data_IF_411581706173
#
_entry.id   IF_411581706173
#
_cell.length_a   1.000
_cell.length_b   1.000
_cell.length_c   1.000
_cell.angle_alpha   90.00
_cell.angle_beta   90.00
_cell.angle_gamma   90.00
#
_symmetry.space_group_name_H-M   'P 1'
#
loop_
_entity.id
_entity.type
_entity.pdbx_description
1 polymer ?
#
# COMPACT_ATOMS: atom_id res chain seq x y z
N UNK A 1 17.36 -5.50 4.81
CA UNK A 1 16.75 -4.54 4.91
C UNK A 1 15.88 -4.62 5.94
N UNK A 2 15.70 -4.06 7.02
CA UNK A 2 15.13 -4.38 8.29
C UNK A 2 14.42 -3.51 8.30
N UNK A 3 12.63 -3.91 8.52
CA UNK A 3 11.54 -2.88 8.60
C UNK A 3 11.24 -2.70 10.40
N UNK A 4 11.06 -1.53 10.65
CA UNK A 4 10.76 -1.17 12.05
C UNK A 4 8.92 -1.23 11.82
N UNK A 5 8.54 -2.16 13.04
CA UNK A 5 6.79 -2.25 13.21
C UNK A 5 5.95 -0.79 12.53
N UNK A 6 6.82 0.56 13.15
CA UNK A 6 6.16 1.73 12.36
C UNK A 6 6.32 1.69 11.04
N UNK A 7 7.24 1.05 10.08
CA UNK A 7 7.20 0.52 8.67
C UNK A 7 6.20 0.28 8.20
N UNK A 8 6.33 -1.73 9.62
CA UNK A 8 5.19 -2.36 8.42
C UNK A 8 3.90 -1.87 8.81
N UNK A 9 3.24 -1.13 10.19
CA UNK A 9 2.32 -0.53 9.75
C UNK A 9 1.86 0.68 8.32
N UNK A 10 3.05 1.09 8.35
CA UNK A 10 2.94 2.18 7.29
C UNK A 10 3.16 1.61 5.72
N UNK A 11 3.30 0.54 5.57
CA UNK A 11 3.07 -0.76 4.41
C UNK A 11 1.48 -1.05 4.51
N UNK A 12 0.93 -1.58 5.31
CA UNK A 12 -0.06 -1.80 5.42
C UNK A 12 -1.40 -0.92 5.20
N UNK A 13 -0.95 0.40 6.22
CA UNK A 13 -2.18 1.54 5.88
C UNK A 13 -1.88 1.97 4.12
N UNK A 14 -0.64 2.24 3.87
CA UNK A 14 -0.07 2.23 2.64
C UNK A 14 -0.77 1.19 1.47
N UNK A 15 -1.11 0.09 1.90
CA UNK A 15 -1.92 -0.55 0.96
C UNK A 15 -3.29 -0.82 0.73
N UNK A 16 -3.64 -0.52 1.85
CA UNK A 16 -5.17 -0.19 2.19
C UNK A 16 -5.35 1.01 1.29
N UNK A 17 -4.73 2.06 1.48
CA UNK A 17 -4.70 3.18 0.69
C UNK A 17 -5.01 3.57 -1.22
N UNK A 18 -3.92 2.74 -1.18
CA UNK A 18 -3.97 2.17 -2.61
C UNK A 18 -4.65 1.48 -3.01
N UNK A 19 -5.50 0.52 -2.56
CA UNK A 19 -6.32 -0.43 -3.10
C UNK A 19 -7.86 0.32 -2.92
N UNK A 20 -7.91 1.41 -2.10
CA UNK A 20 -9.20 2.71 -1.51
C UNK A 20 -9.30 3.58 -3.28
N UNK A 21 -7.90 3.07 -3.82
CA UNK A 21 -7.87 4.68 -4.95
C UNK A 21 -8.84 4.90 -5.79
N UNK A 22 -9.32 2.98 -6.12
CA UNK A 22 -10.65 3.28 -7.33
C UNK A 22 -12.43 3.27 -6.51
N UNK A 23 -12.23 4.08 -5.15
CA UNK A 23 -13.36 3.89 -4.50
C UNK A 23 -14.21 2.72 -4.55
N UNK A 24 -13.36 1.09 -4.45
CA UNK A 24 -13.95 -0.01 -4.26
C UNK A 24 -12.88 -0.70 -4.09
N UNK A 25 -12.72 -1.83 -3.06
CA UNK A 25 -11.92 -2.61 -2.68
C UNK A 25 -12.16 -4.05 -2.95
N UNK A 26 -11.66 -4.70 -4.15
CA UNK A 26 -12.68 -5.76 -4.57
C UNK A 26 -12.15 -7.21 -3.80
N UNK A 27 -12.95 -7.62 -3.74
CA UNK A 27 -12.38 -9.38 -2.96
C UNK A 27 -10.87 -9.73 -2.93
N UNK A 28 -10.07 -9.20 -4.24
CA UNK A 28 -8.60 -9.92 -4.30
C UNK A 28 -8.02 -8.73 -3.42
N UNK A 29 -7.71 -7.52 -3.74
CA UNK A 29 -7.02 -6.47 -2.94
C UNK A 29 -7.54 -6.78 -1.56
N UNK A 30 -9.27 -6.95 -1.07
CA UNK A 30 -8.86 -7.18 0.30
C UNK A 30 -8.15 -8.34 0.62
N UNK A 31 -8.14 -9.48 -0.22
CA UNK A 31 -8.01 -11.01 0.36
C UNK A 31 -6.06 -10.54 0.43
N UNK A 32 -5.56 -10.02 -0.69
CA UNK A 32 -3.89 -9.34 -0.31
C UNK A 32 -3.65 -8.50 0.59
N UNK A 33 -4.73 -7.77 1.17
CA UNK A 33 -4.61 -6.96 2.57
C UNK A 33 -4.03 -7.67 3.59
N UNK A 34 -5.44 -8.70 4.27
CA UNK A 34 -4.92 -9.83 4.67
C UNK A 34 -3.70 -10.26 4.46
N UNK A 35 -3.17 -11.06 3.45
CA UNK A 35 -1.92 -11.43 3.64
C UNK A 35 -0.57 -10.70 3.88
N UNK A 36 -1.06 -9.44 3.48
CA UNK A 36 0.49 -8.88 3.55
C UNK A 36 0.34 -8.18 5.54
N UNK A 37 -0.76 -8.09 6.13
CA UNK A 37 -1.01 -7.55 7.63
C UNK A 37 -0.88 -8.96 8.07
N UNK A 38 -0.90 -9.89 7.79
CA UNK A 38 -0.47 -11.45 8.37
C UNK A 38 1.12 -11.86 8.04
N UNK A 39 1.74 -11.58 7.15
CA UNK A 39 3.47 -11.41 6.73
C UNK A 39 3.84 -10.54 7.77
N UNK A 40 3.00 -8.82 8.26
CA UNK A 40 4.02 -8.07 8.94
C UNK A 40 3.80 -8.57 9.90
N UNK A 41 3.01 -9.75 10.66
CA UNK A 41 2.72 -10.01 11.91
C UNK A 41 1.26 -9.65 12.86
N UNK A 42 0.62 -8.82 12.13
CA UNK A 42 -0.57 -8.46 12.73
C UNK A 42 -1.37 -9.41 12.78
N UNK A 43 -2.38 -9.01 13.54
CA UNK A 43 -3.49 -10.15 13.86
C UNK A 43 -4.74 -10.04 12.96
N UNK A 44 -5.26 -11.34 12.66
CA UNK A 44 -6.19 -11.25 11.57
C UNK A 44 -7.50 -10.32 11.82
N UNK A 45 -8.18 -10.23 13.05
CA UNK A 45 -9.18 -8.73 13.86
C UNK A 45 -8.97 -7.63 13.29
N UNK A 46 -7.40 -7.53 13.54
CA UNK A 46 -7.20 -6.18 13.58
C UNK A 46 -6.92 -6.01 11.76
N UNK A 47 -6.27 -6.35 11.41
CA UNK A 47 -6.87 -6.27 9.21
C UNK A 47 -7.50 -6.66 8.89
N UNK A 48 -9.09 -7.34 9.49
CA UNK A 48 -10.57 -7.03 9.11
C UNK A 48 -10.71 -5.25 9.70
N UNK A 49 -10.66 -5.25 10.81
CA UNK A 49 -11.57 -3.98 11.32
C UNK A 49 -10.66 -3.10 10.13
N UNK A 50 -9.38 -2.55 10.00
CA UNK A 50 -8.50 -2.14 8.97
C UNK A 50 -8.90 -1.72 7.96
N UNK A 51 -9.68 -3.10 7.35
CA UNK A 51 -10.05 -3.10 5.85
C UNK A 51 -11.40 -2.12 5.81
N UNK A 52 -12.00 -2.40 6.94
CA UNK A 52 -13.69 -1.67 6.93
C UNK A 52 -13.39 -0.43 7.30
N UNK A 53 -12.77 0.19 8.22
CA UNK A 53 -12.48 1.28 8.67
C UNK A 53 -11.61 2.26 7.34
N UNK A 54 -11.27 1.70 6.43
CA UNK A 54 -10.43 2.37 5.75
C UNK A 54 -11.43 2.68 4.10
N UNK A 55 -12.58 1.82 3.99
CA UNK A 55 -13.92 2.18 3.19
C UNK A 55 -14.39 3.11 4.08
N UNK A 56 -15.04 2.91 5.08
CA UNK A 56 -16.11 3.84 5.87
C UNK A 56 -15.71 5.37 6.48
N UNK A 57 -14.27 5.44 6.83
CA UNK A 57 -13.43 6.24 7.58
C UNK A 57 -12.99 7.87 6.48
N UNK A 58 -13.49 8.85 6.38
CA UNK A 58 -13.42 10.01 5.51
C UNK A 58 -11.99 10.24 6.71
N UNK A 59 -11.71 10.51 7.45
CA UNK A 59 -11.18 10.96 8.24
C UNK A 59 -9.74 10.29 8.45
N UNK A 60 -9.20 8.59 8.10
CA UNK A 60 -8.09 8.33 7.56
C UNK A 60 -7.45 9.30 6.44
N UNK A 61 -6.16 9.75 6.28
CA UNK A 61 -5.83 10.27 5.65
C UNK A 61 -5.24 9.40 4.11
N UNK A 62 -5.85 10.20 3.23
CA UNK A 62 -5.21 9.25 1.80
C UNK A 62 -3.57 9.70 1.47
N UNK A 63 -3.14 10.41 2.59
CA UNK A 63 -1.29 10.69 1.55
C UNK A 63 -0.72 9.55 1.94
N UNK A 64 0.53 9.77 0.95
CA UNK A 64 1.93 8.57 0.95
C UNK A 64 2.34 8.23 2.25
N UNK A 65 2.11 6.94 2.38
CA UNK A 65 3.08 6.51 3.53
C UNK A 65 4.40 7.50 3.77
N UNK A 66 5.41 7.42 4.91
CA UNK A 66 6.56 8.22 4.80
C UNK A 66 7.13 6.91 5.49
N UNK A 67 7.96 6.39 5.14
CA UNK A 67 9.16 5.40 5.86
C UNK A 67 10.02 5.57 6.54
N UNK A 68 11.01 4.84 7.42
CA UNK A 68 12.19 5.42 7.79
C UNK A 68 13.59 5.80 7.05
N UNK A 69 13.19 5.05 5.98
CA UNK A 69 14.33 4.98 4.75
C UNK A 69 13.62 5.05 3.75
N UNK A 70 14.13 5.81 2.18
CA UNK A 70 14.18 5.60 1.16
C UNK A 70 13.94 4.12 0.25
N UNK A 71 15.01 3.15 0.94
CA UNK A 71 14.68 2.24 0.39
C UNK A 71 13.54 0.97 0.79
N UNK A 72 13.26 1.50 2.02
CA UNK A 72 11.57 1.22 2.72
C UNK A 72 10.95 1.38 0.93
N UNK A 73 10.77 2.76 1.12
CA UNK A 73 9.70 3.14 0.21
C UNK A 73 9.98 2.38 -1.51
N UNK A 74 11.48 2.37 -1.83
CA UNK A 74 10.91 1.96 -3.38
C UNK A 74 10.27 0.15 -2.98
N UNK A 75 10.69 -0.62 -2.17
CA UNK A 75 10.67 -1.68 -1.75
C UNK A 75 9.05 -1.87 -1.87
N UNK A 76 8.52 -0.70 -0.80
CA UNK A 76 6.63 -1.01 -0.85
C UNK A 76 6.40 -0.30 -2.22
N UNK A 77 6.86 0.56 -3.04
CA UNK A 77 6.14 0.49 -4.79
C UNK A 77 6.37 -0.78 -5.11
N UNK A 78 7.40 -1.27 -5.26
CA UNK A 78 7.63 -2.50 -6.02
C UNK A 78 6.98 -3.32 -6.10
N UNK A 79 6.62 -4.28 -4.24
CA UNK A 79 5.91 -5.07 -3.85
C UNK A 79 4.35 -4.69 -4.03
N UNK A 80 4.08 -3.55 -3.77
CA UNK A 80 2.92 -3.05 -4.69
C UNK A 80 2.13 -3.05 -5.55
N UNK A 81 3.31 -3.14 -6.51
CA UNK A 81 2.58 -2.93 -8.09
C UNK A 81 3.39 -4.20 -8.26
N UNK A 82 3.75 -5.36 -7.64
CA UNK A 82 3.91 -6.53 -8.14
C UNK A 82 2.31 -7.55 -7.57
N UNK A 83 2.03 -7.18 -6.57
CA UNK A 83 0.91 -7.32 -5.87
C UNK A 83 -0.32 -7.58 -6.67
N UNK A 84 -0.14 -6.16 -7.18
CA UNK A 84 -1.43 -5.75 -7.95
C UNK A 84 -1.82 -6.65 -9.20
N UNK A 85 -0.34 -6.08 -9.91
CA UNK A 85 -0.27 -6.80 -11.24
C UNK A 85 -0.52 -8.41 -10.96
N UNK A 86 -0.39 -9.12 -10.21
CA UNK A 86 -0.89 -10.77 -10.18
C UNK A 86 -2.39 -10.78 -9.68
N UNK A 87 -3.72 -9.53 -9.32
CA UNK A 87 -4.82 -9.96 -9.27
C UNK A 87 -5.85 -9.41 -9.72
N UNK A 88 -4.75 -7.71 -10.42
CA UNK A 88 -5.33 -6.95 -11.46
C UNK A 88 -4.46 -6.47 -12.26
N UNK A 89 -5.03 -5.65 -12.94
CA UNK A 89 -3.91 -4.52 -13.24
C UNK A 89 -3.42 -2.90 -12.42
N UNK A 90 -2.55 -2.37 -12.29
CA UNK A 90 -2.38 -1.31 -12.05
C UNK A 90 -3.03 -0.03 -12.71
N UNK A 91 -3.42 0.88 -11.96
CA UNK A 91 -4.28 1.79 -12.85
C UNK A 91 -3.77 3.01 -12.39
N UNK A 92 -4.04 4.40 -12.95
CA UNK A 92 -3.11 5.72 -13.82
C UNK A 92 -3.55 6.52 -12.14
N UNK A 93 -4.68 6.01 -11.67
CA UNK A 93 -4.37 6.94 -9.84
C UNK A 93 -3.69 6.27 -9.05
N UNK A 94 -3.53 5.06 -9.01
CA UNK A 94 -2.78 3.69 -7.88
C UNK A 94 -1.49 4.33 -8.85
N UNK A 95 -1.01 4.50 -10.16
CA UNK A 95 0.44 4.58 -10.40
C UNK A 95 0.93 5.91 -10.26
N UNK A 96 -0.27 7.19 -10.09
CA UNK A 96 0.39 8.43 -10.19
C UNK A 96 0.63 8.44 -8.51
N UNK A 97 -0.54 7.76 -7.39
CA UNK A 97 -0.24 8.05 -6.02
C UNK A 97 1.13 7.13 -5.37
N UNK A 98 1.53 5.87 -6.20
CA UNK A 98 2.65 4.98 -5.92
C UNK A 98 4.02 6.22 -6.33
N UNK A 99 3.36 7.02 -7.27
CA UNK A 99 4.96 7.75 -8.14
C UNK A 99 4.97 9.05 -6.84
N UNK A 100 3.88 9.38 -6.06
CA UNK A 100 3.94 10.54 -5.12
C UNK A 100 4.57 9.87 -3.59
N UNK A 101 4.56 8.45 -3.77
CA UNK A 101 4.65 7.88 -2.19
C UNK A 101 6.59 7.64 -2.78
N UNK A 102 6.97 7.73 -3.84
CA UNK A 102 8.71 7.79 -4.39
C UNK A 102 9.20 9.32 -3.63
N UNK A 103 8.16 10.32 -3.95
CA UNK A 103 8.63 11.56 -4.15
C UNK A 103 8.92 12.42 -2.49
N UNK A 104 7.67 11.50 -1.41
CA UNK A 104 7.17 11.86 -0.54
C UNK A 104 8.55 11.67 0.19
N UNK A 105 8.99 10.49 0.06
CA UNK A 105 10.30 9.33 0.74
C UNK A 105 11.94 10.05 -0.13
N UNK A 106 11.88 11.23 -0.96
CA UNK A 106 13.23 12.19 -1.56
C UNK A 106 13.37 11.16 -2.41
N UNK A 107 12.84 9.73 -3.20
CA UNK A 107 13.17 9.35 -4.30
C UNK A 107 12.69 10.25 -5.17
N UNK A 108 13.61 10.83 -6.54
CA UNK A 108 12.75 11.30 -8.01
C UNK A 108 12.61 9.92 -9.27
N UNK A 109 12.63 9.10 -8.93
CA UNK A 109 12.96 7.40 -9.85
C UNK A 109 11.48 7.75 -10.00
N UNK A 110 11.08 7.42 -11.21
CA UNK A 110 9.79 6.62 -12.34
C UNK A 110 9.15 5.28 -12.19
N UNK A 111 8.44 5.33 -12.13
CA UNK A 111 7.89 3.68 -12.03
C UNK A 111 8.29 3.06 -13.24
N UNK A 112 8.89 2.13 -13.36
CA UNK A 112 8.89 1.25 -14.65
C UNK A 112 7.66 0.14 -14.53
N UNK A 113 6.67 0.57 -15.47
CA UNK A 113 5.85 -0.60 -15.89
C UNK A 113 5.70 -1.44 -16.69
N UNK A 114 6.13 -2.63 -16.62
CA UNK A 114 6.44 -3.25 -18.45
C UNK A 114 5.20 -3.21 -18.62
N UNK A 115 4.97 -2.79 -20.28
CA UNK A 115 3.52 -3.18 -20.34
C UNK A 115 2.97 -4.17 -21.05
#
# INVERSE_FOLDING_TARGET
MELTYKDKGEFLRGFLILAKKDNDISVHERSMAMVVGKYFGFDDKFCEESIDNILENEYISGAPPIFSNSKIAQFFVDECTDIINQIDVVKENQRSWLQETLEKNGLKTTIKIDN
#
